data_IF_282867570513
#
_entry.id   IF_282867570513
#
_cell.length_a   1.000
_cell.length_b   1.000
_cell.length_c   1.000
_cell.angle_alpha   90.00
_cell.angle_beta   90.00
_cell.angle_gamma   90.00
#
_symmetry.space_group_name_H-M   'P 1'
#
loop_
_entity.id
_entity.type
_entity.pdbx_description
1 polymer ?
#
# COMPACT_ATOMS: atom_id res chain seq x y z
N UNK A 1 -0.11 -20.82 -13.75
CA UNK A 1 -1.90 -20.88 -13.32
C UNK A 1 -1.61 -21.60 -11.57
N UNK A 2 -0.85 -21.92 -11.12
CA UNK A 2 -0.90 -22.24 -9.60
C UNK A 2 -1.15 -21.33 -8.36
N UNK A 3 -0.50 -20.48 -8.07
CA UNK A 3 -0.57 -19.46 -7.15
C UNK A 3 -1.15 -18.58 -7.02
N UNK A 4 -2.79 -18.34 -8.13
CA UNK A 4 -3.76 -17.80 -7.89
C UNK A 4 -4.99 -18.37 -6.89
N UNK A 5 -5.14 -19.75 -6.75
CA UNK A 5 -5.79 -20.56 -6.23
C UNK A 5 -5.49 -21.06 -4.50
N UNK A 6 -4.17 -20.79 -4.29
CA UNK A 6 -3.37 -21.45 -3.42
C UNK A 6 -2.29 -21.06 -2.95
N UNK A 7 -2.40 -20.52 -1.49
CA UNK A 7 -1.75 -19.58 -0.32
C UNK A 7 -0.21 -20.65 -0.55
N UNK A 8 0.68 -20.10 -0.52
CA UNK A 8 2.31 -20.61 -0.09
C UNK A 8 3.13 -19.38 -0.14
N UNK A 9 4.38 -20.23 0.61
CA UNK A 9 4.83 -19.42 1.31
C UNK A 9 5.42 -17.87 1.02
N UNK A 10 5.82 -18.04 -0.32
CA UNK A 10 6.07 -16.93 -1.58
C UNK A 10 6.16 -17.21 -3.10
N UNK A 11 5.45 -16.53 -3.25
CA UNK A 11 6.10 -16.68 -4.86
C UNK A 11 6.74 -15.31 -5.44
N UNK A 12 7.81 -16.34 -6.21
CA UNK A 12 8.77 -15.26 -6.28
C UNK A 12 8.68 -13.92 -7.65
N UNK A 13 8.04 -14.59 -8.41
CA UNK A 13 7.88 -13.88 -9.67
C UNK A 13 6.62 -12.62 -9.52
N UNK A 14 6.07 -12.68 -7.91
CA UNK A 14 4.77 -11.95 -7.49
C UNK A 14 5.22 -11.13 -6.84
N UNK A 15 6.58 -11.37 -5.58
CA UNK A 15 7.38 -10.82 -5.00
C UNK A 15 8.29 -9.89 -5.60
N UNK A 16 9.09 -9.81 -6.84
CA UNK A 16 9.48 -9.64 -7.41
C UNK A 16 8.82 -8.11 -7.86
N UNK A 17 7.95 -8.41 -8.64
CA UNK A 17 6.54 -7.39 -8.81
C UNK A 17 6.13 -6.38 -8.30
N UNK A 18 5.56 -6.79 -6.50
CA UNK A 18 5.30 -6.41 -5.81
C UNK A 18 6.26 -5.30 -4.73
N UNK A 19 7.79 -5.82 -4.80
CA UNK A 19 8.62 -5.08 -4.39
C UNK A 19 9.31 -3.87 -5.25
N UNK A 20 9.25 -4.06 -6.50
CA UNK A 20 9.30 -3.33 -7.41
C UNK A 20 8.04 -2.01 -7.29
N UNK A 21 6.66 -2.19 -7.49
CA UNK A 21 5.83 -1.41 -7.22
C UNK A 21 5.82 -0.79 -6.03
N UNK A 22 6.04 -1.09 -4.98
CA UNK A 22 6.46 -0.77 -3.77
C UNK A 22 7.39 0.31 -3.71
N UNK A 23 8.56 0.00 -4.17
CA UNK A 23 9.28 0.77 -4.18
C UNK A 23 9.46 2.31 -5.07
N UNK A 24 8.55 2.18 -5.81
CA UNK A 24 7.69 3.06 -7.05
C UNK A 24 7.05 3.83 -6.30
N UNK A 25 6.18 3.63 -5.12
CA UNK A 25 4.92 4.01 -4.12
C UNK A 25 5.90 4.50 -3.33
N UNK A 26 7.30 4.22 -2.70
CA UNK A 26 7.95 5.15 -1.80
C UNK A 26 8.42 6.65 -2.29
N UNK A 27 9.11 6.01 -3.18
CA UNK A 27 9.27 7.44 -4.68
C UNK A 27 8.82 8.72 -4.60
N UNK A 28 7.08 8.28 -4.58
CA UNK A 28 5.62 8.73 -4.27
C UNK A 28 5.67 9.75 -3.67
N UNK A 29 5.57 8.59 -2.19
CA UNK A 29 5.28 9.29 -0.57
C UNK A 29 6.36 10.00 -0.62
N UNK A 30 7.60 10.26 -0.76
CA UNK A 30 8.74 11.02 -0.98
C UNK A 30 8.45 12.29 -1.75
N UNK A 31 7.85 12.07 -2.78
CA UNK A 31 7.77 13.32 -3.69
C UNK A 31 6.25 13.77 -2.92
N UNK A 32 5.51 13.58 -2.39
CA UNK A 32 3.74 13.94 -1.80
C UNK A 32 4.56 14.58 -0.85
N UNK A 33 5.05 14.33 0.03
CA UNK A 33 5.90 14.67 1.59
C UNK A 33 6.36 16.45 0.97
N UNK A 34 7.19 16.28 -0.26
CA UNK A 34 8.13 17.10 -0.65
C UNK A 34 6.80 18.23 -0.96
N UNK A 35 5.71 18.26 -1.49
CA UNK A 35 4.41 19.01 -1.72
C UNK A 35 3.87 19.57 -0.47
N UNK A 36 4.07 18.92 1.05
CA UNK A 36 3.36 19.34 1.95
C UNK A 36 3.76 20.59 2.04
N UNK A 37 2.86 21.84 2.74
CA UNK A 37 3.61 22.96 3.34
C UNK A 37 4.25 22.94 4.69
N UNK A 38 5.59 23.51 4.35
CA UNK A 38 6.22 23.37 5.63
C UNK A 38 7.18 22.09 5.79
N UNK A 39 7.27 20.77 5.21
CA UNK A 39 8.25 19.70 5.06
C UNK A 39 9.42 20.41 4.99
N UNK A 40 9.71 21.17 3.58
CA UNK A 40 10.62 21.08 2.96
C UNK A 40 11.24 21.95 3.44
N UNK A 41 10.63 22.73 5.14
CA UNK A 41 11.55 23.24 6.07
C UNK A 41 11.90 23.43 6.74
N UNK A 42 11.91 21.95 7.50
CA UNK A 42 12.75 20.98 8.38
C UNK A 42 13.97 20.77 7.50
N UNK A 43 14.69 20.32 8.65
CA UNK A 43 16.21 19.19 8.46
C UNK A 43 16.10 18.17 7.57
N UNK A 44 17.34 17.88 6.81
CA UNK A 44 17.23 16.46 6.02
C UNK A 44 17.30 15.74 7.03
N UNK A 45 17.59 15.89 8.27
CA UNK A 45 17.79 13.99 8.93
C UNK A 45 16.19 14.50 9.63
N UNK A 46 15.00 15.28 9.87
CA UNK A 46 13.41 15.22 10.25
C UNK A 46 12.98 14.60 9.28
N UNK A 47 13.85 15.38 8.01
CA UNK A 47 12.49 14.43 6.64
C UNK A 47 12.57 13.29 6.69
N UNK A 48 13.86 12.91 6.78
CA UNK A 48 14.04 11.51 6.52
C UNK A 48 13.78 10.57 7.90
N UNK A 49 13.62 11.24 8.94
CA UNK A 49 13.29 10.29 10.26
C UNK A 49 12.06 10.19 10.25
N UNK A 50 10.69 11.55 10.00
CA UNK A 50 9.49 11.24 9.31
C UNK A 50 9.17 10.18 8.01
N UNK A 51 9.58 10.35 7.43
CA UNK A 51 9.40 9.57 6.05
C UNK A 51 9.89 7.94 6.84
N UNK A 52 11.33 7.79 7.15
CA UNK A 52 11.10 6.06 8.00
C UNK A 52 10.08 5.38 8.96
N UNK A 53 9.88 6.92 10.11
CA UNK A 53 8.37 6.25 10.53
C UNK A 53 6.72 6.30 10.44
N UNK A 54 6.71 6.81 8.87
CA UNK A 54 5.50 6.57 8.54
C UNK A 54 5.09 6.43 7.00
N UNK A 55 6.07 5.95 6.50
CA UNK A 55 6.11 5.27 4.91
C UNK A 55 5.00 4.16 5.12
N UNK A 56 5.67 2.91 5.89
CA UNK A 56 4.44 1.85 5.55
C UNK A 56 2.93 2.15 6.21
N UNK A 57 2.97 3.20 7.33
CA UNK A 57 1.70 3.00 7.38
C UNK A 57 0.78 3.46 6.57
N UNK A 58 1.64 4.72 5.77
CA UNK A 58 1.15 5.21 4.20
C UNK A 58 1.05 4.53 3.25
N UNK A 59 2.09 3.59 2.84
CA UNK A 59 1.86 2.39 1.77
C UNK A 59 0.53 1.83 1.90
N UNK A 60 0.43 1.45 3.53
CA UNK A 60 -1.04 -0.18 4.07
C UNK A 60 -2.00 0.99 3.78
N UNK A 61 -2.17 2.40 4.40
CA UNK A 61 -3.53 3.18 3.92
C UNK A 61 -3.13 2.87 3.06
N UNK A 62 -2.57 3.72 1.33
CA UNK A 62 -2.74 3.41 0.03
C UNK A 62 -3.14 2.52 -0.55
N UNK A 63 -2.50 0.88 -0.30
CA UNK A 63 -3.23 -0.24 -0.99
C UNK A 63 -4.52 -0.74 -0.35
N UNK A 64 -4.71 -0.54 0.66
CA UNK A 64 -6.70 -0.99 1.44
C UNK A 64 -7.10 0.60 0.64
N UNK A 65 -6.93 1.45 0.73
CA UNK A 65 -8.21 2.41 -0.05
C UNK A 65 -8.14 1.93 -1.75
N UNK A 66 -7.38 1.17 -1.69
CA UNK A 66 -7.31 -0.04 -3.74
C UNK A 66 -8.21 -1.25 -3.12
N UNK A 67 -8.89 -1.30 -2.17
CA UNK A 67 -9.61 -2.41 -2.06
C UNK A 67 -10.68 -2.69 -3.00
N UNK A 68 -11.25 -3.69 -3.88
CA UNK A 68 -12.81 -4.30 -4.33
C UNK A 68 -12.96 -5.22 -4.03
N UNK A 69 -14.46 -4.88 -2.65
CA UNK A 69 -14.84 -5.97 -2.13
C UNK A 69 -15.57 -6.57 -2.96
N UNK A 70 -16.17 -6.88 -4.08
CA UNK A 70 -17.37 -7.51 -4.82
C UNK A 70 -15.85 -8.61 -5.26
N UNK A 71 -14.88 -8.51 -5.40
CA UNK A 71 -13.62 -9.50 -6.35
C UNK A 71 -12.67 -9.74 -5.40
N UNK A 72 -13.06 -8.83 -3.87
CA UNK A 72 -11.45 -9.36 -3.00
C UNK A 72 -10.24 -9.04 -3.45
N UNK A 73 -10.04 -8.06 -4.28
CA UNK A 73 -9.02 -7.94 -4.88
C UNK A 73 -8.05 -6.30 -4.33
N UNK A 74 -6.78 -6.12 -4.59
CA UNK A 74 -6.23 -4.75 -4.21
C UNK A 74 -5.94 -4.52 -5.57
N UNK A 75 -5.79 -3.21 -6.09
CA UNK A 75 -5.34 -2.94 -7.77
C UNK A 75 -3.99 -1.41 -7.18
N UNK A 76 -2.87 -1.98 -7.82
CA UNK A 76 -2.09 -1.40 -7.72
C UNK A 76 -1.80 0.03 -8.74
N UNK A 77 -1.10 1.14 -8.51
CA UNK A 77 -0.52 2.03 -9.14
C UNK A 77 -0.39 2.21 -10.53
N UNK A 78 -0.33 0.84 -11.08
CA UNK A 78 0.24 0.35 -13.01
C UNK A 78 -1.26 -0.59 -12.77
N UNK A 79 -2.23 -0.75 -12.53
CA UNK A 79 -3.18 -1.49 -12.79
C UNK A 79 -3.37 -2.84 -12.67
N UNK A 80 -2.12 -3.06 -11.70
CA UNK A 80 -1.67 -5.25 -11.72
C UNK A 80 -2.92 -5.38 -10.65
N UNK A 81 -3.80 -6.19 -10.34
CA UNK A 81 -5.12 -6.42 -9.69
C UNK A 81 -4.85 -7.63 -9.12
N UNK A 82 -4.73 -7.75 -7.97
CA UNK A 82 -4.05 -9.21 -6.95
C UNK A 82 -5.21 -9.78 -6.51
N UNK A 83 -5.77 -10.74 -6.38
CA UNK A 83 -6.81 -11.64 -5.64
C UNK A 83 -6.17 -11.25 -4.37
N UNK A 84 -6.76 -11.46 -2.58
CA UNK A 84 -6.30 -12.15 -1.55
C UNK A 84 -5.09 -13.00 -1.48
N UNK A 85 -5.36 -14.10 -1.74
CA UNK A 85 -4.47 -15.25 -1.92
C UNK A 85 -2.87 -14.82 -3.25
N UNK A 86 -2.89 -13.98 -3.78
CA UNK A 86 -1.79 -13.57 -4.68
C UNK A 86 -1.17 -12.64 -3.56
N UNK A 87 -2.01 -11.46 -2.94
CA UNK A 87 -1.61 -10.38 -2.46
C UNK A 87 -0.71 -11.66 -1.12
N UNK A 88 -1.08 -12.79 -0.74
CA UNK A 88 -0.53 -13.54 0.23
C UNK A 88 0.63 -13.60 0.05
N UNK A 89 0.75 -14.36 -1.48
CA UNK A 89 1.87 -15.59 -2.12
C UNK A 89 2.94 -14.02 -2.24
N UNK A 90 2.95 -12.74 -2.79
CA UNK A 90 3.07 -11.35 -2.85
C UNK A 90 4.03 -11.08 -1.73
N UNK A 91 3.92 -11.63 -0.57
CA UNK A 91 5.07 -11.32 0.53
C UNK A 91 4.34 -11.06 1.66
N UNK A 92 2.78 -10.43 1.97
CA UNK A 92 2.17 -10.57 2.65
C UNK A 92 1.76 -11.34 3.97
N UNK A 93 1.63 -12.86 3.29
CA UNK A 93 1.68 -14.00 4.00
C UNK A 93 1.20 -13.79 5.00
N UNK A 94 1.02 -14.27 6.54
CA UNK A 94 0.25 -14.37 7.70
C UNK A 94 -0.44 -13.00 7.77
N UNK A 95 0.16 -12.41 7.27
CA UNK A 95 -0.53 -10.52 8.15
C UNK A 95 -1.57 -10.41 6.73
N UNK A 96 -1.67 -11.10 5.55
CA UNK A 96 -2.77 -10.76 4.44
C UNK A 96 -4.32 -10.58 5.12
N UNK A 97 -4.73 -11.75 5.66
CA UNK A 97 -6.14 -11.46 6.33
C UNK A 97 -6.50 -10.06 7.06
N UNK A 98 -5.61 -9.78 8.05
CA UNK A 98 -5.62 -8.30 9.07
C UNK A 98 -5.47 -7.15 7.93
N UNK A 99 -5.01 -6.73 7.00
CA UNK A 99 -4.84 -5.86 5.94
C UNK A 99 -5.96 -5.86 5.40
N UNK A 100 -6.56 -6.99 4.95
CA UNK A 100 -7.88 -6.72 3.84
C UNK A 100 -9.01 -6.50 5.10
N UNK A 101 -9.35 -6.91 6.24
CA UNK A 101 -10.08 -6.63 7.50
C UNK A 101 -10.19 -4.99 7.58
N UNK A 102 -8.63 -4.72 7.79
CA UNK A 102 -8.69 -3.64 7.52
C UNK A 102 -9.27 -2.59 6.62
N UNK A 103 -8.63 -3.13 5.54
CA UNK A 103 -9.43 -2.25 4.06
C UNK A 103 -10.84 -2.76 4.52
N UNK A 104 -11.28 -3.72 4.51
CA UNK A 104 -12.72 -3.51 4.47
C UNK A 104 -13.78 -2.39 5.99
N UNK A 105 -12.77 -2.50 6.99
CA UNK A 105 -13.33 -1.43 7.74
C UNK A 105 -13.07 -0.09 7.59
N UNK A 106 -12.47 0.18 6.29
CA UNK A 106 -12.32 1.36 5.49
C UNK A 106 -13.40 1.71 4.58
N UNK A 107 -14.43 0.84 3.94
CA UNK A 107 -15.13 0.97 3.04
C UNK A 107 -16.45 1.99 3.38
N UNK A 108 -16.83 1.90 4.60
CA UNK A 108 -18.00 2.72 5.09
C UNK A 108 -17.44 4.46 5.49
N UNK A 109 -16.33 4.35 5.41
CA UNK A 109 -15.96 5.97 5.55
C UNK A 109 -16.25 6.39 4.54
N UNK A 110 -16.23 5.74 3.29
CA UNK A 110 -16.18 6.14 1.75
C UNK A 110 -15.43 7.35 1.76
N UNK A 111 -14.15 7.37 2.25
CA UNK A 111 -13.61 8.39 1.96
C UNK A 111 -12.78 8.97 0.75
N UNK A 112 -12.96 10.06 0.43
CA UNK A 112 -12.53 10.91 -0.80
C UNK A 112 -10.86 10.62 -1.32
N UNK A 113 -10.62 11.27 -2.38
CA UNK A 113 -8.82 11.22 -2.44
C UNK A 113 -8.21 12.43 -1.57
N UNK A 114 -9.45 13.60 -1.41
CA UNK A 114 -9.28 14.58 -0.36
C UNK A 114 -8.23 13.83 0.74
N UNK A 115 -9.50 13.72 1.44
CA UNK A 115 -9.71 13.11 2.74
C UNK A 115 -8.47 11.71 3.31
N UNK A 116 -8.45 11.13 2.21
CA UNK A 116 -7.33 10.19 1.65
C UNK A 116 -5.42 10.67 1.93
N UNK A 117 -5.48 11.76 1.03
CA UNK A 117 -4.31 12.88 1.03
C UNK A 117 -4.37 13.70 2.31
N UNK A 118 -5.50 14.13 2.55
CA UNK A 118 -5.44 15.02 4.46
C UNK A 118 -4.71 13.89 5.75
N UNK A 119 -4.98 12.40 5.49
CA UNK A 119 -4.81 11.62 6.75
C UNK A 119 -3.49 10.98 6.28
N UNK A 120 -2.91 10.96 4.96
CA UNK A 120 -1.47 10.75 4.85
C UNK A 120 -0.60 11.79 5.49
N UNK A 121 -1.07 13.34 4.89
CA UNK A 121 0.05 14.05 5.43
C UNK A 121 0.60 14.29 6.98
#
# INVERSE_FOLDING_TARGET
>A
NSSADHRVQLDLGLWDKFSELATKCIIKIVEFAKRLPGFTALTMADQITLLKAACLDILMLRICTRYTPEQDTMTFSDGLTLNRTQMHNAGFGPLTDLVFAFAGQLLPLQMDDTETGLLSA
#
